data_IF_318274483755
#
_entry.id   IF_318274483755
#
_cell.length_a   1.000
_cell.length_b   1.000
_cell.length_c   1.000
_cell.angle_alpha   90.00
_cell.angle_beta   90.00
_cell.angle_gamma   90.00
#
_symmetry.space_group_name_H-M   'P 1'
#
loop_
_entity.id
_entity.type
_entity.pdbx_description
1 polymer ?
#
# COMPACT_ATOMS: atom_id res chain seq x y z
N UNK A 1 -60.80 -40.61 5.76
CA UNK A 1 -60.34 -39.24 4.78
C UNK A 1 -60.68 -37.39 5.54
N UNK A 2 -60.59 -37.52 6.80
CA UNK A 2 -60.79 -36.70 7.63
C UNK A 2 -59.34 -36.05 8.19
N UNK A 3 -58.66 -37.65 8.52
CA UNK A 3 -57.60 -37.62 9.03
C UNK A 3 -56.18 -37.09 8.09
N UNK A 4 -56.23 -36.57 6.79
CA UNK A 4 -55.96 -36.66 5.63
C UNK A 4 -56.16 -35.24 5.49
N UNK A 5 -57.01 -34.22 5.45
CA UNK A 5 -57.27 -33.21 5.62
C UNK A 5 -57.19 -32.25 7.00
N UNK A 6 -56.63 -33.17 8.05
CA UNK A 6 -56.13 -32.35 9.47
C UNK A 6 -54.63 -32.22 9.61
N UNK A 7 -54.01 -33.42 8.36
CA UNK A 7 -52.45 -33.16 8.00
C UNK A 7 -52.11 -31.63 7.40
N UNK A 8 -52.63 -32.23 6.57
CA UNK A 8 -52.86 -30.49 5.44
C UNK A 8 -52.59 -29.40 6.03
N UNK A 9 -53.80 -29.18 6.48
CA UNK A 9 -53.92 -28.16 7.47
C UNK A 9 -52.78 -27.60 8.58
N UNK A 10 -52.30 -28.70 9.40
CA UNK A 10 -51.44 -28.30 10.42
C UNK A 10 -50.03 -28.16 9.40
N UNK A 11 -49.92 -29.10 8.49
CA UNK A 11 -48.74 -28.94 7.64
C UNK A 11 -48.98 -27.78 6.89
N UNK A 12 -49.42 -26.97 6.13
CA UNK A 12 -49.48 -25.92 5.71
C UNK A 12 -49.33 -24.93 6.31
N UNK A 13 -50.34 -24.73 7.49
CA UNK A 13 -50.21 -23.80 8.91
C UNK A 13 -48.50 -23.64 9.19
N UNK A 14 -47.87 -24.95 9.20
CA UNK A 14 -46.26 -25.07 9.77
C UNK A 14 -45.45 -23.99 8.22
N UNK A 15 -45.47 -24.50 7.66
CA UNK A 15 -44.74 -24.53 5.95
C UNK A 15 -44.62 -22.97 5.95
N UNK A 16 -45.84 -21.85 6.29
CA UNK A 16 -46.60 -21.02 6.09
C UNK A 16 -45.86 -20.02 7.04
N UNK A 17 -45.65 -20.95 8.23
CA UNK A 17 -44.86 -20.01 9.48
C UNK A 17 -43.52 -20.34 9.59
N UNK A 18 -42.34 -21.56 8.56
CA UNK A 18 -41.08 -21.72 8.27
C UNK A 18 -41.06 -20.66 7.12
N UNK A 19 -41.55 -20.30 6.42
CA UNK A 19 -41.43 -19.51 5.37
C UNK A 19 -41.05 -17.88 6.00
N UNK A 20 -41.90 -17.40 6.63
CA UNK A 20 -41.61 -16.30 7.62
C UNK A 20 -40.17 -16.13 8.58
N UNK A 21 -40.15 -17.86 8.84
CA UNK A 21 -38.91 -17.35 9.74
C UNK A 21 -37.95 -17.74 9.07
N UNK A 22 -37.50 -18.32 7.50
CA UNK A 22 -36.20 -18.07 6.81
C UNK A 22 -36.31 -16.63 6.35
N UNK A 23 -37.06 -16.25 5.99
CA UNK A 23 -37.34 -14.65 5.22
C UNK A 23 -36.44 -13.86 6.56
N UNK A 24 -37.03 -13.77 8.02
CA UNK A 24 -36.17 -13.12 8.52
C UNK A 24 -34.93 -13.43 9.26
N UNK A 25 -34.63 -14.45 9.28
CA UNK A 25 -33.29 -15.29 8.30
C UNK A 25 -32.73 -14.50 7.66
N UNK A 26 -33.07 -14.44 6.56
CA UNK A 26 -32.20 -14.07 5.70
C UNK A 26 -32.12 -12.58 5.57
N UNK A 27 -33.35 -12.09 6.12
CA UNK A 27 -32.97 -9.81 6.42
C UNK A 27 -31.87 -10.41 7.40
N UNK A 28 -31.75 -11.26 8.62
CA UNK A 28 -30.68 -10.72 10.15
C UNK A 28 -29.28 -11.21 9.39
N UNK A 29 -29.10 -11.77 8.74
CA UNK A 29 -27.85 -12.31 7.82
C UNK A 29 -27.34 -11.16 7.01
N UNK A 30 -28.36 -10.57 6.34
CA UNK A 30 -27.80 -9.87 5.12
C UNK A 30 -27.29 -7.94 5.75
N UNK A 31 -28.03 -8.22 7.34
CA UNK A 31 -27.69 -6.82 8.57
C UNK A 31 -26.84 -7.51 9.14
N UNK A 32 -25.93 -8.81 9.30
CA UNK A 32 -25.06 -8.93 9.73
C UNK A 32 -23.76 -8.50 8.87
N UNK A 33 -24.02 -8.86 7.58
CA UNK A 33 -23.13 -9.18 6.75
C UNK A 33 -22.57 -7.66 5.79
N UNK A 34 -23.79 -6.49 6.25
CA UNK A 34 -23.96 -4.94 5.96
C UNK A 34 -22.76 -4.42 7.13
N UNK A 35 -23.33 -4.91 8.43
CA UNK A 35 -22.81 -4.25 9.22
C UNK A 35 -21.27 -4.48 9.72
N UNK A 36 -20.73 -5.95 9.31
CA UNK A 36 -19.49 -6.56 8.99
C UNK A 36 -18.54 -5.50 7.86
N UNK A 37 -19.32 -5.39 6.71
CA UNK A 37 -18.81 -4.97 5.95
C UNK A 37 -18.77 -2.90 6.07
N UNK A 38 -19.70 -2.14 6.85
CA UNK A 38 -19.26 -1.28 7.74
C UNK A 38 -18.51 -1.09 8.82
N UNK A 39 -18.41 -2.16 9.30
CA UNK A 39 -17.00 -2.55 10.31
C UNK A 39 -15.92 -2.76 9.76
N UNK A 40 -15.74 -3.03 8.69
CA UNK A 40 -14.62 -2.98 7.72
C UNK A 40 -13.95 -2.27 7.47
N UNK A 41 -14.95 -1.21 6.77
CA UNK A 41 -14.93 0.10 6.23
C UNK A 41 -14.19 0.97 7.09
N UNK A 42 -14.97 1.09 8.51
CA UNK A 42 -14.69 1.84 9.27
C UNK A 42 -13.08 1.61 10.42
N UNK A 43 -12.62 0.12 10.06
CA UNK A 43 -11.60 -0.51 10.92
C UNK A 43 -10.15 0.21 9.51
N UNK A 44 -10.83 0.00 8.13
CA UNK A 44 -9.74 0.78 6.88
C UNK A 44 -9.43 1.98 7.02
N UNK A 45 -10.20 2.98 7.44
CA UNK A 45 -10.48 4.43 7.78
C UNK A 45 -9.79 4.22 9.20
N UNK A 46 -10.17 3.73 10.20
CA UNK A 46 -8.92 4.26 11.32
C UNK A 46 -7.91 3.85 10.76
N UNK A 47 -7.61 2.48 10.24
CA UNK A 47 -6.12 2.04 10.10
C UNK A 47 -5.48 3.08 9.46
N UNK A 48 -6.27 3.45 8.39
CA UNK A 48 -5.85 4.67 7.34
C UNK A 48 -5.29 5.76 7.88
N UNK A 49 -6.01 6.39 9.06
CA UNK A 49 -5.78 7.55 9.92
C UNK A 49 -4.69 7.28 11.00
N UNK A 50 -4.82 6.46 11.60
CA UNK A 50 -3.79 5.40 12.13
C UNK A 50 -2.35 5.74 11.45
N UNK A 51 -2.51 5.15 10.75
CA UNK A 51 -1.27 5.03 9.81
C UNK A 51 -0.64 6.44 9.08
N UNK A 52 -1.97 7.48 8.66
CA UNK A 52 -1.43 9.12 8.89
C UNK A 52 -0.81 9.68 10.34
N UNK A 53 -1.15 9.33 11.12
CA UNK A 53 -1.26 10.09 12.25
C UNK A 53 0.50 9.10 13.12
N UNK A 54 0.62 7.80 12.82
CA UNK A 54 2.04 7.16 13.23
C UNK A 54 2.61 7.62 12.06
N UNK A 55 2.61 7.76 10.78
CA UNK A 55 3.85 8.06 9.94
C UNK A 55 4.44 9.73 10.13
N UNK A 56 3.24 10.18 10.66
CA UNK A 56 3.68 11.85 11.07
C UNK A 56 4.09 11.67 12.42
N UNK A 57 4.18 10.79 12.92
CA UNK A 57 4.65 11.16 14.51
C UNK A 57 6.21 9.80 14.15
N UNK A 58 6.21 9.02 13.24
CA UNK A 58 7.81 8.62 12.86
C UNK A 58 8.25 9.40 12.13
N UNK A 59 8.19 9.99 11.65
CA UNK A 59 8.96 11.11 10.61
C UNK A 59 9.33 11.93 11.14
N UNK A 60 9.04 12.19 12.08
CA UNK A 60 9.14 13.57 13.37
C UNK A 60 10.43 13.34 14.26
N UNK A 61 10.68 11.62 14.53
CA UNK A 61 11.08 11.11 15.32
C UNK A 61 12.66 10.30 14.48
N UNK A 62 12.39 10.09 13.09
CA UNK A 62 13.28 9.64 12.09
C UNK A 62 13.86 10.40 11.27
N UNK A 63 13.58 11.69 11.50
CA UNK A 63 14.70 13.06 11.08
C UNK A 63 16.16 12.36 10.99
N UNK A 64 16.42 11.37 9.87
CA UNK A 64 17.67 10.49 9.88
C UNK A 64 18.66 11.41 9.58
N UNK A 65 19.87 11.24 10.06
CA UNK A 65 21.11 12.31 9.54
C UNK A 65 21.51 11.40 7.91
N UNK A 66 20.93 10.18 7.98
CA UNK A 66 21.17 9.93 6.65
C UNK A 66 20.51 10.51 5.10
N UNK A 67 18.95 11.07 6.08
CA UNK A 67 18.32 11.50 5.06
C UNK A 67 18.59 12.97 4.30
N UNK A 68 19.04 13.83 5.46
CA UNK A 68 19.71 14.67 5.26
C UNK A 68 21.14 14.68 4.79
N UNK A 69 22.05 14.04 4.90
CA UNK A 69 23.16 13.44 4.60
C UNK A 69 23.10 13.50 2.90
N UNK A 70 22.01 12.51 2.35
CA UNK A 70 21.94 12.35 1.12
C UNK A 70 21.33 13.54 0.29
N UNK A 71 20.92 14.67 0.91
CA UNK A 71 20.21 15.96 0.40
C UNK A 71 21.54 16.52 0.01
N UNK A 72 22.24 16.52 0.98
CA UNK A 72 23.67 17.08 0.77
C UNK A 72 24.35 16.55 0.05
N UNK A 73 24.62 15.71 0.00
CA UNK A 73 25.71 15.34 -1.16
C UNK A 73 25.31 15.34 -2.59
N UNK A 74 23.91 14.94 -2.49
CA UNK A 74 22.91 15.53 -3.99
C UNK A 74 23.25 17.45 -4.51
N UNK A 75 22.75 17.89 -3.58
CA UNK A 75 22.49 19.16 -3.87
C UNK A 75 23.68 20.18 -3.50
N UNK A 76 24.86 19.49 -3.07
CA UNK A 76 25.79 20.70 -3.14
C UNK A 76 26.68 21.11 -3.99
N UNK A 77 27.15 19.27 -4.58
CA UNK A 77 27.53 19.52 -6.28
C UNK A 77 26.73 20.45 -7.15
N UNK A 78 25.64 20.72 -7.14
CA UNK A 78 24.80 21.46 -7.66
C UNK A 78 24.92 23.13 -7.69
N UNK A 79 24.95 23.52 -6.35
CA UNK A 79 24.91 24.60 -6.03
C UNK A 79 26.36 24.80 -6.34
N UNK A 80 27.51 23.99 -6.29
CA UNK A 80 29.09 24.52 -6.46
C UNK A 80 29.37 24.65 -7.41
N UNK A 81 28.60 24.03 -8.49
CA UNK A 81 28.64 23.83 -9.80
C UNK A 81 28.57 25.76 -10.62
N UNK A 82 27.70 26.03 -9.89
CA UNK A 82 27.56 27.82 -10.33
C UNK A 82 28.34 28.69 -9.51
N UNK A 83 29.02 28.40 -8.65
CA UNK A 83 30.75 29.08 -8.18
C UNK A 83 31.47 28.85 -9.08
N UNK A 84 32.29 30.15 -10.08
CA UNK A 84 33.61 29.98 -10.81
C UNK A 84 35.42 28.96 -10.10
N UNK A 85 34.56 29.23 -9.27
CA UNK A 85 35.82 29.09 -7.90
C UNK A 85 35.75 27.49 -7.55
N UNK A 86 34.79 27.27 -7.87
CA UNK A 86 34.41 25.11 -7.66
C UNK A 86 34.00 24.61 -8.54
N UNK A 87 33.31 25.21 -9.65
CA UNK A 87 32.87 24.28 -10.85
C UNK A 87 33.94 23.67 -11.19
N UNK A 88 35.73 23.53 -11.51
CA UNK A 88 36.62 23.25 -11.77
C UNK A 88 36.49 21.55 -11.17
N UNK A 89 36.62 22.10 -9.75
CA UNK A 89 36.26 20.69 -9.09
C UNK A 89 35.44 19.69 -9.13
N UNK A 90 34.09 20.51 -9.37
CA UNK A 90 32.80 19.95 -9.30
C UNK A 90 32.97 19.10 -10.54
N UNK A 91 33.63 19.35 -12.05
CA UNK A 91 33.38 18.97 -13.17
C UNK A 91 34.62 17.39 -12.92
N UNK A 92 35.63 17.68 -12.53
CA UNK A 92 36.20 16.87 -12.64
C UNK A 92 36.24 15.66 -11.70
N UNK A 93 35.22 16.05 -11.02
CA UNK A 93 34.60 15.07 -9.73
C UNK A 93 34.02 13.84 -10.67
N UNK A 94 32.81 14.84 -11.29
CA UNK A 94 31.49 13.54 -12.28
C UNK A 94 32.37 13.19 -13.17
N UNK A 95 33.84 13.61 -13.87
CA UNK A 95 34.49 12.58 -14.89
C UNK A 95 34.94 11.23 -14.12
N UNK A 96 35.76 11.75 -12.65
CA UNK A 96 35.95 10.26 -12.26
C UNK A 96 35.05 9.39 -11.81
N UNK A 97 33.47 9.89 -11.59
CA UNK A 97 32.51 9.02 -11.58
C UNK A 97 32.06 8.26 -12.71
N UNK A 98 32.54 8.92 -13.80
CA UNK A 98 32.17 7.95 -15.09
C UNK A 98 32.93 6.91 -15.15
N UNK A 99 34.32 6.70 -14.21
CA UNK A 99 35.29 5.92 -14.44
C UNK A 99 35.15 4.17 -13.32
N UNK A 100 34.07 4.70 -12.46
CA UNK A 100 33.34 3.90 -11.53
C UNK A 100 32.86 2.76 -12.65
N UNK A 101 32.82 1.31 -11.99
CA UNK A 101 32.29 0.11 -12.32
C UNK A 101 31.09 0.23 -12.34
N UNK A 102 30.12 -0.33 -12.97
CA UNK A 102 28.46 -0.66 -13.37
C UNK A 102 28.35 -1.42 -12.66
N UNK A 103 28.99 -2.51 -11.43
CA UNK A 103 28.29 -3.08 -10.17
C UNK A 103 28.19 -2.46 -9.17
N UNK A 104 29.15 -1.21 -8.90
CA UNK A 104 28.88 -0.59 -7.60
C UNK A 104 28.15 0.51 -8.03
N UNK A 105 27.65 0.74 -9.00
CA UNK A 105 26.30 1.95 -9.16
C UNK A 105 25.14 0.90 -8.91
N UNK A 106 24.75 0.08 -8.80
CA UNK A 106 23.94 -0.84 -8.49
C UNK A 106 24.01 -0.78 -6.93
N UNK A 107 24.88 -1.19 -6.43
CA UNK A 107 24.47 -1.05 -4.40
C UNK A 107 24.54 0.50 -4.40
N UNK A 108 24.82 1.60 -4.78
CA UNK A 108 24.79 2.73 -4.21
C UNK A 108 22.97 3.04 -4.68
N UNK A 109 23.04 2.84 -5.82
CA UNK A 109 21.31 3.41 -5.98
C UNK A 109 20.59 2.18 -4.92
N UNK A 110 20.83 0.70 -4.78
CA UNK A 110 20.46 0.54 -3.66
C UNK A 110 19.93 1.16 -2.22
N UNK A 111 21.16 1.55 -1.47
CA UNK A 111 21.24 2.42 -0.32
C UNK A 111 20.18 3.75 -0.90
N UNK A 112 20.27 4.32 -1.99
CA UNK A 112 19.42 5.78 -2.36
C UNK A 112 18.43 5.44 -2.26
N UNK A 113 17.73 4.00 -2.71
CA UNK A 113 16.27 3.60 -2.91
C UNK A 113 15.76 3.58 -1.39
N UNK A 114 16.71 2.83 -0.61
CA UNK A 114 16.26 2.27 0.77
C UNK A 114 16.25 3.45 1.60
N UNK A 115 17.09 5.00 1.70
CA UNK A 115 17.29 6.11 2.67
C UNK A 115 16.16 6.83 2.35
N UNK A 116 15.89 7.04 0.58
CA UNK A 116 14.77 7.65 0.22
C UNK A 116 13.64 7.04 0.48
N UNK A 117 13.13 5.83 0.98
CA UNK A 117 11.62 5.38 1.67
C UNK A 117 11.32 4.84 0.30
N UNK A 118 11.57 5.19 -0.72
CA UNK A 118 11.41 4.48 -1.83
C UNK A 118 11.24 3.09 -2.15
N UNK A 119 11.12 2.15 -1.69
CA UNK A 119 11.24 0.91 -1.69
C UNK A 119 9.58 0.50 -2.24
N UNK A 120 9.03 1.10 -2.00
CA UNK A 120 7.29 0.77 -2.24
C UNK A 120 7.05 0.97 -3.51
N UNK A 121 7.39 2.24 -3.95
CA UNK A 121 7.77 2.72 -5.58
C UNK A 121 8.61 1.83 -6.70
N UNK A 122 9.69 1.18 -6.15
CA UNK A 122 10.64 0.19 -6.39
C UNK A 122 9.56 -0.90 -6.69
N UNK A 123 8.92 -1.53 -5.49
CA UNK A 123 8.21 -2.76 -5.94
C UNK A 123 7.24 -2.58 -6.51
N UNK A 124 6.36 -1.95 -6.60
CA UNK A 124 5.43 -1.24 -7.63
C UNK A 124 5.61 -0.95 -9.58
N UNK A 125 6.91 -0.34 -9.36
CA UNK A 125 7.58 -0.31 -10.63
C UNK A 125 8.14 -2.34 -11.32
N UNK A 126 8.72 -2.35 -10.29
CA UNK A 126 9.23 -3.88 -10.72
C UNK A 126 7.88 -5.34 -11.33
N UNK A 127 6.96 -4.93 -10.76
CA UNK A 127 5.11 -5.51 -10.53
C UNK A 127 5.04 -5.33 -11.96
N UNK A 128 5.48 -4.19 -12.20
CA UNK A 128 4.91 -3.32 -13.46
C UNK A 128 5.43 -4.01 -14.49
N UNK A 129 6.95 -3.65 -14.58
CA UNK A 129 7.83 -4.63 -15.55
C UNK A 129 7.45 -6.19 -15.58
N UNK A 130 7.28 -6.87 -14.42
CA UNK A 130 7.34 -8.38 -14.69
C UNK A 130 5.88 -8.48 -15.55
N UNK A 131 4.75 -7.76 -14.88
CA UNK A 131 3.24 -7.70 -16.28
C UNK A 131 3.37 -7.73 -16.91
N UNK A 132 4.33 -6.57 -17.57
CA UNK A 132 4.08 -6.54 -19.20
C UNK A 132 5.34 -7.26 -19.95
N UNK A 133 6.55 -7.95 -19.03
CA UNK A 133 7.25 -8.93 -19.62
C UNK A 133 6.58 -10.58 -19.96
N UNK A 134 5.82 -10.82 -18.91
CA UNK A 134 4.68 -11.97 -18.84
C UNK A 134 3.56 -11.94 -20.43
N UNK A 135 3.02 -10.00 -20.89
CA UNK A 135 2.31 -9.97 -21.18
C UNK A 135 2.87 -10.00 -22.93
N UNK A 136 4.15 -10.06 -23.40
CA UNK A 136 4.54 -10.54 -24.63
C UNK A 136 4.91 -11.36 -24.33
N UNK A 137 4.86 -12.71 -24.11
CA UNK A 137 5.02 -13.66 -24.21
C UNK A 137 3.43 -14.77 -24.16
#
# INVERSE_FOLDING_TARGET
MIGALFSLFNGGLETYRQYNRNKAEALKRKDELDKEKHQARVRRLQKGEEQASSLDEVSIRERGLKDEFLMLVVFVPLILSFIPGYAPYIEQGFEALQNIPEPYWYVVSAIVIDTLGMRAMLRNLLDIFSNNVRSRR
#
